data_IF_955541651549
#
_entry.id   IF_955541651549
#
_cell.length_a   1.000
_cell.length_b   1.000
_cell.length_c   1.000
_cell.angle_alpha   90.00
_cell.angle_beta   90.00
_cell.angle_gamma   90.00
#
_symmetry.space_group_name_H-M   'P 1'
#
loop_
_entity.id
_entity.type
_entity.pdbx_description
1 polymer ?
#
# COMPACT_ATOMS: atom_id res chain seq x y z
N UNK A 1 -5.14 19.69 21.57
CA UNK A 1 -6.36 19.59 20.43
C UNK A 1 -7.64 19.19 20.74
N UNK A 2 -8.48 19.64 20.75
CA UNK A 2 -9.99 19.32 20.58
C UNK A 2 -10.09 18.13 19.87
N UNK A 3 -11.16 17.21 19.73
CA UNK A 3 -11.36 16.15 18.78
C UNK A 3 -12.23 16.88 17.18
N UNK A 4 -13.04 17.34 17.29
CA UNK A 4 -13.16 18.46 16.02
C UNK A 4 -11.87 18.72 15.11
N UNK A 5 -10.44 18.90 15.73
CA UNK A 5 -9.33 19.42 14.97
C UNK A 5 -8.62 18.23 14.53
N UNK A 6 -9.19 16.91 14.76
CA UNK A 6 -8.51 15.92 13.90
C UNK A 6 -9.07 15.26 12.86
N UNK A 7 -10.68 15.72 11.90
CA UNK A 7 -10.99 15.16 11.03
C UNK A 7 -11.10 16.79 10.06
N UNK A 8 -10.25 16.07 9.17
CA UNK A 8 -10.05 17.13 7.80
C UNK A 8 -10.26 16.81 6.37
N UNK A 9 -10.49 17.35 5.93
CA UNK A 9 -10.76 17.43 4.14
C UNK A 9 -9.46 17.56 3.88
N UNK A 10 -9.18 17.37 2.43
CA UNK A 10 -8.11 17.62 1.68
C UNK A 10 -9.04 17.85 -0.04
N UNK A 11 -8.91 19.03 -0.22
CA UNK A 11 -9.53 18.58 -1.72
C UNK A 11 -8.14 18.35 -2.63
N UNK A 12 -6.98 17.99 -2.86
CA UNK A 12 -6.20 18.00 -3.16
C UNK A 12 -4.87 17.30 -2.70
N UNK A 13 -4.10 16.35 -3.25
CA UNK A 13 -2.73 15.96 -2.67
C UNK A 13 -1.43 16.85 -1.96
N UNK A 14 -1.82 18.27 -2.90
CA UNK A 14 -0.43 19.05 -2.49
C UNK A 14 -0.56 19.79 -0.88
N UNK A 15 -1.79 19.86 -0.69
CA UNK A 15 -2.65 20.24 0.50
C UNK A 15 -2.23 18.96 1.53
N UNK A 16 -2.66 18.54 1.11
CA UNK A 16 -2.32 16.92 1.80
C UNK A 16 -1.13 16.71 2.52
N UNK A 17 -0.22 17.25 1.49
CA UNK A 17 1.21 17.18 2.11
C UNK A 17 2.10 18.53 2.62
N UNK A 18 1.16 19.61 2.08
CA UNK A 18 2.41 20.80 2.74
C UNK A 18 1.12 20.44 4.77
N UNK A 19 -0.21 19.75 4.60
CA UNK A 19 -0.01 19.63 6.47
C UNK A 19 0.74 18.56 6.42
N UNK A 20 1.15 17.77 5.97
CA UNK A 20 2.55 16.93 7.03
C UNK A 20 3.53 17.15 7.42
N UNK A 21 3.84 18.24 6.23
CA UNK A 21 5.14 18.38 6.23
C UNK A 21 5.27 19.47 7.55
N UNK A 22 3.86 20.07 7.68
CA UNK A 22 3.79 21.46 8.56
C UNK A 22 3.66 20.66 10.32
N UNK A 23 3.26 19.35 10.50
CA UNK A 23 2.69 18.39 11.12
C UNK A 23 3.31 17.18 12.18
N UNK A 24 4.03 16.24 10.65
CA UNK A 24 4.61 15.41 10.98
C UNK A 24 5.05 14.62 11.79
N UNK A 25 5.70 15.71 12.86
CA UNK A 25 7.03 16.24 14.00
C UNK A 25 5.74 16.31 14.83
N UNK A 26 4.75 16.73 15.18
CA UNK A 26 3.69 17.13 16.19
C UNK A 26 2.70 16.62 16.76
N UNK A 27 1.78 16.06 15.52
CA UNK A 27 0.82 15.30 15.27
C UNK A 27 0.59 14.18 15.45
N UNK A 28 -0.44 13.89 16.50
CA UNK A 28 -0.12 11.88 17.25
C UNK A 28 -0.99 11.35 15.77
N UNK A 29 -2.19 12.15 15.24
CA UNK A 29 -3.01 11.36 14.40
C UNK A 29 -3.63 12.18 13.50
N UNK A 30 -3.94 11.80 12.73
CA UNK A 30 -5.61 12.98 11.57
C UNK A 30 -6.71 11.77 11.12
N UNK A 31 -7.77 11.85 11.18
CA UNK A 31 -8.90 11.50 10.74
C UNK A 31 -9.21 12.49 8.77
N UNK A 32 -8.80 11.78 7.95
CA UNK A 32 -8.70 12.11 6.38
C UNK A 32 -9.92 11.53 6.05
N UNK A 33 -10.76 12.98 5.37
CA UNK A 33 -12.41 12.72 4.77
C UNK A 33 -12.21 12.03 3.11
N UNK A 34 -12.72 10.94 3.03
CA UNK A 34 -12.96 10.65 1.99
C UNK A 34 -14.33 10.94 1.70
N UNK A 35 -14.51 11.69 0.56
CA UNK A 35 -15.87 12.05 -0.06
C UNK A 35 -16.37 11.11 -1.21
N UNK A 36 -17.70 10.60 -1.12
CA UNK A 36 -18.55 9.38 -1.47
C UNK A 36 -17.95 9.84 -3.28
N UNK A 37 -18.09 9.02 -4.29
CA UNK A 37 -17.58 9.91 -5.48
C UNK A 37 -19.43 10.40 -6.26
N UNK A 38 -20.35 10.08 -5.60
CA UNK A 38 -21.85 11.01 -6.00
C UNK A 38 -21.61 12.03 -5.05
N UNK A 39 -20.86 12.60 -4.27
CA UNK A 39 -20.84 13.74 -3.93
C UNK A 39 -20.65 14.98 -5.12
N UNK A 40 -19.73 14.49 -6.06
CA UNK A 40 -18.83 15.70 -7.01
C UNK A 40 -17.98 16.28 -6.20
N UNK A 41 -17.68 16.00 -5.04
CA UNK A 41 -16.81 16.50 -4.71
C UNK A 41 -15.10 16.43 -5.07
N UNK A 42 -14.16 17.17 -5.25
CA UNK A 42 -12.83 16.60 -6.04
C UNK A 42 -12.43 15.92 -4.54
N UNK A 43 -11.74 15.07 -4.63
CA UNK A 43 -10.59 14.63 -3.08
C UNK A 43 -9.22 13.98 -4.00
N UNK A 44 -8.19 14.01 -2.93
CA UNK A 44 -7.18 13.03 -3.13
C UNK A 44 -7.63 11.43 -3.11
N UNK A 45 -6.87 10.77 -4.11
CA UNK A 45 -7.67 9.36 -4.16
C UNK A 45 -6.80 8.51 -2.49
N UNK A 46 -6.93 7.65 -2.55
CA UNK A 46 -6.62 6.53 -1.40
C UNK A 46 -5.15 6.36 -1.29
N UNK A 47 -4.89 5.66 -2.84
CA UNK A 47 -3.21 5.39 -3.07
C UNK A 47 -2.63 6.82 -2.85
N UNK A 48 -3.00 8.03 -3.16
CA UNK A 48 -2.01 9.22 -3.11
C UNK A 48 -2.26 9.76 -1.66
N UNK A 49 -3.02 9.46 -0.71
CA UNK A 49 -2.91 10.12 0.31
C UNK A 49 -2.18 8.51 0.96
N UNK A 50 -2.36 8.00 0.96
CA UNK A 50 -1.02 6.86 1.67
C UNK A 50 0.17 6.91 0.95
N UNK A 51 0.43 7.22 0.16
CA UNK A 51 1.69 7.65 -0.84
C UNK A 51 2.22 8.93 0.16
N UNK A 52 1.40 10.03 -0.17
CA UNK A 52 2.20 11.12 0.47
C UNK A 52 2.42 10.88 2.41
N UNK A 53 1.40 10.23 2.94
CA UNK A 53 1.98 9.82 4.31
C UNK A 53 2.77 8.55 4.45
N UNK A 54 3.39 7.91 4.03
CA UNK A 54 4.58 7.14 3.54
C UNK A 54 6.07 8.02 3.65
N UNK A 55 6.05 9.03 2.80
CA UNK A 55 7.05 10.04 2.78
C UNK A 55 7.29 10.51 4.22
N UNK A 56 6.68 11.13 4.85
CA UNK A 56 6.84 11.07 6.17
C UNK A 56 6.70 10.09 6.86
N UNK A 57 6.69 9.14 7.04
CA UNK A 57 6.67 8.14 7.93
C UNK A 57 5.36 7.84 8.47
N UNK A 58 4.15 8.51 7.83
CA UNK A 58 2.77 7.96 8.44
C UNK A 58 2.16 7.32 7.68
N UNK A 59 1.49 6.30 8.34
CA UNK A 59 0.27 5.08 7.97
C UNK A 59 -0.92 5.59 8.18
N UNK A 60 -1.78 4.72 7.16
CA UNK A 60 -3.22 5.15 7.15
C UNK A 60 -3.55 3.52 8.22
N UNK A 61 -4.49 3.16 9.28
CA UNK A 61 -5.13 2.18 9.52
C UNK A 61 -6.74 1.92 9.53
N UNK A 62 -7.00 2.66 10.60
CA UNK A 62 -8.80 2.40 10.46
C UNK A 62 -9.55 3.11 9.29
N UNK A 63 -10.31 2.70 8.75
CA UNK A 63 -11.57 2.96 8.24
C UNK A 63 -12.88 3.19 8.89
N UNK A 64 -13.50 4.41 8.92
CA UNK A 64 -14.72 4.80 9.21
C UNK A 64 -16.16 5.50 8.55
N UNK A 65 -17.13 4.86 8.53
CA UNK A 65 -18.35 6.01 7.95
C UNK A 65 -18.54 7.42 8.87
N UNK A 66 -18.27 7.99 8.19
CA UNK A 66 -18.85 9.57 9.33
C UNK A 66 -20.22 9.62 8.91
N UNK A 67 -20.80 9.72 7.53
CA UNK A 67 -21.70 9.87 7.14
C UNK A 67 -22.30 9.02 5.90
N UNK A 68 -23.64 9.61 5.17
CA UNK A 68 -24.01 8.45 4.03
C UNK A 68 -22.99 8.83 3.07
N UNK A 69 -22.25 10.25 2.93
CA UNK A 69 -21.61 10.48 1.83
C UNK A 69 -20.03 11.00 1.93
N UNK A 70 -19.57 10.58 3.23
CA UNK A 70 -18.36 10.55 3.84
C UNK A 70 -17.39 9.15 4.90
N UNK A 71 -16.35 8.96 3.71
CA UNK A 71 -15.54 7.96 4.79
C UNK A 71 -14.51 8.94 5.63
N UNK A 72 -13.80 8.27 6.53
CA UNK A 72 -13.00 9.00 7.36
C UNK A 72 -11.87 7.73 7.52
N UNK A 73 -9.93 8.20 7.09
CA UNK A 73 -9.57 6.98 7.19
C UNK A 73 -8.17 7.37 8.30
N UNK A 74 -8.14 6.97 9.04
CA UNK A 74 -7.00 7.42 10.18
C UNK A 74 -5.86 7.14 9.79
N UNK A 75 -5.11 8.10 9.73
CA UNK A 75 -3.55 8.14 9.62
C UNK A 75 -2.66 8.75 11.02
N UNK A 76 -1.92 7.85 11.08
CA UNK A 76 -0.85 8.25 12.67
C UNK A 76 0.78 7.92 11.81
N UNK A 77 1.59 8.88 13.02
CA UNK A 77 3.01 8.35 13.19
C UNK A 77 3.49 7.22 12.85
N UNK A 78 4.21 6.51 11.71
CA UNK A 78 4.34 4.87 11.94
C UNK A 78 5.06 4.43 13.38
N UNK A 79 4.86 3.13 13.65
CA UNK A 79 5.80 2.72 14.88
C UNK A 79 6.56 1.95 14.77
N UNK A 80 7.48 2.35 14.97
CA UNK A 80 9.49 2.56 14.55
C UNK A 80 9.46 1.01 14.45
N UNK A 81 8.86 0.23 15.44
CA UNK A 81 9.16 -1.22 15.63
C UNK A 81 8.04 -2.36 14.28
N UNK A 82 7.26 -1.50 13.57
CA UNK A 82 6.41 -2.30 12.89
C UNK A 82 7.40 -2.28 11.25
N UNK A 83 7.05 -3.46 11.03
CA UNK A 83 7.91 -3.98 9.48
C UNK A 83 6.27 -3.08 8.32
N UNK A 84 7.11 -3.15 7.04
CA UNK A 84 6.59 -2.64 5.94
C UNK A 84 5.74 -3.17 5.33
N UNK A 85 4.87 -3.36 5.10
CA UNK A 85 3.58 -4.46 3.56
C UNK A 85 4.93 -4.35 2.60
N UNK A 86 4.80 -5.50 1.64
CA UNK A 86 5.56 -5.45 0.46
C UNK A 86 4.89 -4.66 -0.39
N UNK A 87 3.46 -4.18 -0.27
CA UNK A 87 3.02 -2.97 -0.99
C UNK A 87 3.72 -1.78 -1.15
N UNK A 88 3.64 -1.26 0.38
CA UNK A 88 4.04 -0.09 0.75
C UNK A 88 6.05 -0.31 0.65
N UNK A 89 6.15 -1.06 0.20
CA UNK A 89 7.89 -0.91 0.53
C UNK A 89 7.90 -0.77 -1.32
N UNK A 90 7.03 -1.87 -2.07
CA UNK A 90 6.84 -1.27 -3.34
C UNK A 90 6.47 0.52 -3.69
N UNK A 91 5.53 0.81 -2.73
CA UNK A 91 5.37 2.33 -2.80
C UNK A 91 6.41 3.18 -2.71
N UNK A 92 7.02 2.90 -1.59
CA UNK A 92 8.31 3.41 -1.58
C UNK A 92 9.20 3.36 -2.25
N UNK A 93 9.64 2.27 -2.67
CA UNK A 93 10.40 2.42 -4.16
C UNK A 93 9.98 3.68 -5.30
N UNK A 94 9.44 3.79 -5.57
CA UNK A 94 8.62 4.14 -6.67
C UNK A 94 8.55 5.97 -5.94
N UNK A 95 8.33 5.95 -5.03
CA UNK A 95 8.60 7.69 -4.18
C UNK A 95 10.18 7.56 -4.21
N UNK A 96 10.92 7.33 -3.96
CA UNK A 96 12.28 7.33 -3.58
C UNK A 96 12.63 7.54 -5.06
N UNK A 97 12.77 6.77 -6.02
CA UNK A 97 13.12 6.69 -7.59
C UNK A 97 12.35 8.14 -7.93
N UNK A 98 11.40 8.78 -7.79
CA UNK A 98 10.89 9.96 -8.14
C UNK A 98 11.18 11.00 -7.14
N UNK A 99 12.32 11.11 -5.78
CA UNK A 99 12.86 11.68 -5.15
C UNK A 99 11.80 12.81 -4.25
N UNK A 100 10.27 12.26 -3.82
CA UNK A 100 9.43 12.86 -3.06
C UNK A 100 9.25 12.31 -1.99
N UNK A 101 10.34 11.80 -1.39
CA UNK A 101 10.23 11.40 0.07
C UNK A 101 11.07 12.12 0.91
N UNK A 102 10.31 12.60 1.65
CA UNK A 102 11.02 13.79 2.80
C UNK A 102 12.45 13.66 3.06
N UNK A 103 13.23 14.14 2.75
CA UNK A 103 14.82 14.17 3.61
C UNK A 103 15.24 13.41 4.77
N UNK A 104 14.58 13.82 5.90
CA UNK A 104 14.90 13.08 7.18
C UNK A 104 14.81 11.24 7.19
N UNK A 105 13.99 10.88 6.31
CA UNK A 105 13.55 9.59 6.09
C UNK A 105 14.01 9.10 4.97
N UNK A 106 14.63 9.65 4.29
CA UNK A 106 15.29 8.91 2.90
C UNK A 106 16.63 7.87 3.23
N UNK A 107 17.14 7.29 4.21
CA UNK A 107 18.65 6.84 4.67
C UNK A 107 17.86 5.66 5.74
N UNK A 108 17.11 5.81 5.87
CA UNK A 108 15.91 4.72 6.85
C UNK A 108 14.95 4.10 5.76
N UNK A 109 14.70 4.83 4.90
CA UNK A 109 14.15 4.35 4.20
C UNK A 109 14.41 2.97 2.85
N UNK A 110 15.51 3.81 2.50
CA UNK A 110 16.44 2.77 2.29
C UNK A 110 17.27 1.85 2.25
N UNK A 111 17.91 2.38 3.75
CA UNK A 111 17.80 0.59 4.52
C UNK A 111 16.65 -0.28 4.37
N UNK A 112 15.25 0.15 4.27
CA UNK A 112 14.85 -0.95 4.48
C UNK A 112 14.25 -1.73 2.64
N UNK A 113 14.60 -0.65 1.64
CA UNK A 113 14.56 -1.23 0.29
C UNK A 113 15.52 -2.31 0.01
N UNK A 114 17.52 -1.50 0.58
CA UNK A 114 17.94 -2.56 0.25
C UNK A 114 17.28 -4.08 0.62
N UNK A 115 16.79 -4.55 1.73
CA UNK A 115 16.14 -6.25 1.96
C UNK A 115 15.72 -6.83 0.77
N UNK A 116 16.39 -8.00 0.74
CA UNK A 116 16.04 -8.15 -0.32
C UNK A 116 14.66 -9.21 -0.32
N UNK A 117 13.58 -9.41 -1.12
CA UNK A 117 12.65 -10.02 -0.96
C UNK A 117 12.50 -11.76 -1.04
N UNK A 118 12.52 -12.50 -0.14
CA UNK A 118 12.59 -13.99 0.14
C UNK A 118 11.01 -14.25 -0.44
N UNK A 119 11.45 -15.20 -1.65
CA UNK A 119 10.10 -15.80 -2.13
C UNK A 119 10.12 -17.16 -1.50
N UNK A 120 8.99 -17.67 -0.52
CA UNK A 120 8.93 -19.07 -0.39
C UNK A 120 9.51 -20.05 -1.13
N UNK A 121 9.87 -20.96 -1.42
CA UNK A 121 10.18 -22.10 -2.09
C UNK A 121 8.91 -23.06 -2.56
N UNK A 122 8.16 -22.80 -1.12
CA UNK A 122 6.59 -24.12 -1.56
C UNK A 122 5.66 -23.73 -2.90
N UNK A 123 5.35 -22.15 -2.52
CA UNK A 123 5.09 -21.25 -3.61
C UNK A 123 5.27 -21.38 -4.93
N UNK A 124 6.80 -21.26 -5.07
CA UNK A 124 7.56 -21.29 -6.04
C UNK A 124 7.90 -22.19 -7.19
N UNK A 125 7.30 -23.73 -6.06
CA UNK A 125 7.92 -24.88 -6.46
C UNK A 125 6.34 -24.94 -7.49
N UNK A 126 5.12 -24.90 -6.77
CA UNK A 126 3.88 -24.78 -7.18
C UNK A 126 3.82 -23.81 -8.37
N UNK A 127 4.32 -23.12 -8.63
CA UNK A 127 4.21 -22.30 -9.90
C UNK A 127 5.24 -22.71 -11.08
N UNK A 128 6.08 -23.60 -10.52
CA UNK A 128 7.16 -24.37 -11.48
C UNK A 128 6.34 -25.71 -12.10
N UNK A 129 5.31 -26.21 -11.17
CA UNK A 129 5.00 -27.44 -11.61
C UNK A 129 4.50 -27.59 -13.21
N UNK A 130 4.05 -26.76 -14.05
CA UNK A 130 3.87 -26.25 -15.28
C UNK A 130 4.55 -25.28 -16.16
N UNK A 131 5.17 -25.71 -17.07
CA UNK A 131 5.80 -24.61 -17.96
C UNK A 131 5.32 -23.10 -18.33
N UNK A 132 4.03 -23.77 -19.18
CA UNK A 132 3.18 -22.50 -19.28
C UNK A 132 2.97 -21.37 -18.03
N UNK A 133 2.56 -21.71 -16.95
CA UNK A 133 2.08 -20.94 -15.88
C UNK A 133 3.62 -20.48 -15.35
N UNK A 134 4.78 -20.64 -15.52
CA UNK A 134 6.08 -20.80 -14.65
C UNK A 134 6.58 -19.45 -16.30
N UNK A 135 6.54 -19.91 -17.17
CA UNK A 135 6.38 -18.67 -18.54
C UNK A 135 6.02 -17.02 -18.42
N UNK A 136 4.68 -17.48 -17.84
CA UNK A 136 3.41 -16.32 -17.70
C UNK A 136 4.05 -15.62 -16.51
N UNK A 137 4.50 -16.71 -15.46
CA UNK A 137 4.98 -15.75 -13.96
C UNK A 137 5.91 -14.84 -14.25
N UNK A 138 7.26 -15.50 -14.92
CA UNK A 138 8.32 -14.41 -15.34
C UNK A 138 8.35 -13.35 -16.20
N UNK A 139 7.37 -13.68 -16.92
CA UNK A 139 7.16 -12.49 -17.53
C UNK A 139 6.27 -11.21 -16.60
N UNK A 140 5.82 -11.41 -15.66
CA UNK A 140 5.35 -9.94 -14.71
C UNK A 140 6.81 -9.59 -14.44
N UNK A 141 6.09 -8.16 -13.78
CA UNK A 141 7.09 -7.47 -13.32
C UNK A 141 7.87 -7.87 -12.01
N UNK A 142 8.80 -7.49 -11.13
CA UNK A 142 8.72 -7.90 -10.07
C UNK A 142 8.04 -7.32 -9.28
N UNK A 143 7.66 -6.18 -8.98
CA UNK A 143 6.76 -5.47 -8.41
C UNK A 143 5.88 -6.56 -7.76
N UNK A 144 5.32 -6.61 -8.69
CA UNK A 144 3.30 -7.43 -9.16
C UNK A 144 3.97 -9.13 -8.53
N UNK A 145 5.12 -9.32 -8.89
CA UNK A 145 5.59 -10.69 -8.39
C UNK A 145 5.91 -10.92 -6.46
N UNK A 146 6.51 -9.78 -6.24
CA UNK A 146 6.62 -9.43 -5.32
C UNK A 146 5.15 -9.06 -4.02
N UNK A 147 4.67 -8.33 -4.71
CA UNK A 147 3.73 -8.06 -3.70
C UNK A 147 2.34 -9.36 -3.79
N UNK A 148 2.20 -9.98 -5.01
CA UNK A 148 1.57 -11.11 -4.67
C UNK A 148 2.13 -12.06 -4.04
N UNK A 149 3.28 -12.71 -4.13
CA UNK A 149 3.99 -13.78 -3.30
C UNK A 149 3.59 -13.37 -1.71
N UNK A 150 3.81 -12.08 -1.46
CA UNK A 150 3.57 -11.40 0.36
C UNK A 150 2.25 -11.37 0.33
N UNK A 151 1.42 -11.27 -0.57
CA UNK A 151 -0.56 -10.96 -0.18
C UNK A 151 -1.05 -12.54 0.18
N UNK A 152 0.36 -13.66 -0.23
CA UNK A 152 0.00 -14.95 -0.38
C UNK A 152 0.32 -14.95 1.00
N UNK A 153 1.39 -15.25 1.55
CA UNK A 153 2.04 -15.34 2.42
C UNK A 153 1.73 -14.55 3.92
N UNK A 154 0.97 -13.89 3.54
CA UNK A 154 0.70 -12.94 4.96
C UNK A 154 -1.00 -13.90 5.29
N UNK A 155 -1.00 -14.64 4.71
CA UNK A 155 -2.13 -15.94 4.77
C UNK A 155 -2.09 -17.20 5.71
N UNK A 156 -0.50 -17.27 5.51
CA UNK A 156 0.27 -18.66 6.20
C UNK A 156 -0.41 -19.15 7.12
N UNK A 157 -1.35 -18.52 8.57
CA UNK A 157 -1.52 -18.56 9.35
C UNK A 157 -2.83 -19.35 9.37
N UNK A 158 -3.42 -19.05 8.43
CA UNK A 158 -4.71 -19.09 8.16
C UNK A 158 -4.99 -20.25 6.98
N UNK A 159 -4.69 -21.34 6.46
CA UNK A 159 -4.72 -22.34 5.45
C UNK A 159 -5.66 -22.13 4.39
N UNK A 160 -7.03 -22.43 4.68
CA UNK A 160 -8.03 -21.99 3.83
C UNK A 160 -7.72 -21.00 2.94
N UNK A 161 -7.81 -19.53 3.69
CA UNK A 161 -6.90 -18.22 2.92
C UNK A 161 -5.88 -18.35 2.15
N UNK A 162 -4.57 -18.73 2.80
CA UNK A 162 -3.58 -19.16 1.88
C UNK A 162 -3.96 -19.88 0.58
N UNK A 163 -4.69 -21.01 0.30
CA UNK A 163 -4.45 -21.92 -0.43
C UNK A 163 -5.69 -20.93 -1.53
N UNK A 164 -6.92 -20.29 -1.13
CA UNK A 164 -7.76 -19.93 -1.68
C UNK A 164 -6.81 -18.52 -2.32
N UNK A 165 -6.01 -18.04 -2.00
CA UNK A 165 -5.03 -17.11 -2.33
C UNK A 165 -3.95 -17.13 -3.34
N UNK A 166 -3.61 -18.78 -3.51
CA UNK A 166 -2.39 -19.02 -3.92
C UNK A 166 -3.63 -19.92 -5.47
N UNK A 167 -4.35 -20.01 -5.08
CA UNK A 167 -5.06 -20.64 -6.22
C UNK A 167 -5.37 -19.82 -7.06
N UNK A 168 -6.18 -18.65 -6.59
CA UNK A 168 -6.40 -17.73 -7.40
C UNK A 168 -5.03 -16.97 -8.56
N UNK A 169 -4.36 -17.06 -7.74
CA UNK A 169 -2.90 -16.27 -8.18
C UNK A 169 -2.50 -17.44 -9.37
N UNK A 170 -2.80 -18.83 -9.34
CA UNK A 170 -2.01 -19.73 -10.38
C UNK A 170 -3.29 -19.66 -11.01
N UNK A 171 -4.40 -19.17 -11.80
CA UNK A 171 -5.68 -19.75 -12.11
C UNK A 171 -5.27 -18.02 -13.25
N UNK A 172 -4.99 -17.17 -12.30
CA UNK A 172 -5.35 -16.20 -13.15
C UNK A 172 -3.59 -16.09 -13.92
N UNK A 173 -2.57 -16.57 -12.95
CA UNK A 173 -1.31 -16.81 -13.99
C UNK A 173 -1.32 -17.17 -15.37
N UNK A 174 -2.13 -18.33 -15.24
CA UNK A 174 -2.15 -19.90 -16.55
C UNK A 174 -2.81 -18.61 -17.43
N UNK A 175 -3.93 -17.89 -17.08
CA UNK A 175 -4.40 -16.98 -18.12
C UNK A 175 -3.71 -15.64 -18.60
N UNK A 176 -2.13 -16.02 -18.27
CA UNK A 176 -1.39 -14.56 -18.79
C UNK A 176 -2.56 -13.22 -17.99
N UNK A 177 -3.28 -13.08 -16.78
CA UNK A 177 -3.89 -11.95 -15.98
C UNK A 177 -2.98 -11.54 -15.03
N UNK A 178 -2.97 -10.09 -14.51
CA UNK A 178 -2.68 -9.78 -12.99
C UNK A 178 -3.78 -9.87 -12.64
N UNK A 179 -3.87 -9.90 -11.73
CA UNK A 179 -5.22 -8.84 -10.20
C UNK A 179 -4.50 -7.70 -9.86
N UNK A 180 -6.09 -6.81 -10.15
CA UNK A 180 -5.84 -5.65 -10.54
C UNK A 180 -6.97 -5.09 -9.24
N UNK A 181 -7.46 -3.47 -9.33
CA UNK A 181 -8.54 -2.95 -8.30
C UNK A 181 -8.11 -2.69 -6.70
N UNK A 182 -6.32 -3.67 -6.25
CA UNK A 182 -6.75 -3.51 -4.52
C UNK A 182 -5.66 -2.04 -4.36
N UNK A 183 -6.07 -1.13 -3.85
CA UNK A 183 -5.88 0.36 -3.24
C UNK A 183 -4.57 1.45 -3.91
N UNK A 184 -5.34 1.04 -5.33
CA UNK A 184 -4.02 1.40 -6.33
C UNK A 184 -2.70 0.88 -6.31
N UNK A 185 -2.87 -0.17 -6.24
CA UNK A 185 -1.42 -0.98 -5.80
C UNK A 185 -0.67 -1.14 -7.24
N UNK A 186 -1.65 -1.28 -8.46
CA UNK A 186 -1.56 -1.36 -10.02
C UNK A 186 -0.97 -0.30 -10.63
N UNK A 187 -0.46 1.06 -10.12
CA UNK A 187 0.64 1.61 -10.57
C UNK A 187 1.86 1.54 -10.41
N UNK A 188 2.33 0.30 -9.42
CA UNK A 188 3.51 0.12 -9.38
C UNK A 188 3.57 -1.21 -9.83
N UNK A 189 2.61 -2.15 -11.09
CA UNK A 189 2.90 -3.32 -11.67
C UNK A 189 3.75 -3.12 -12.91
#
# INVERSE_FOLDING_TARGET
MTAENKIKYFENREDWRIWLAENFDTANEIWFVFPSKSSGKKSVTYNDAVEEALCFEWIDSTIKSLDKEHKIQHFTPRNPKSTYSQANKERLRWLMENRIIHPKFEDKIRKVLSEPFLFPNDIMDKLRENEGLWQNYQRFSDAYKRIRIAYIEAARKRPEEFERRLHNFIDKTKDNRRITGFGGIDKYY
#
